data_IF_468587327851
#
_entry.id   IF_468587327851
#
_cell.length_a   1.000
_cell.length_b   1.000
_cell.length_c   1.000
_cell.angle_alpha   90.00
_cell.angle_beta   90.00
_cell.angle_gamma   90.00
#
_symmetry.space_group_name_H-M   'P 1'
#
loop_
_entity.id
_entity.type
_entity.pdbx_description
1 polymer ?
#
# COMPACT_ATOMS: atom_id res chain seq x y z
N UNK A 1 -10.45 14.32 -3.54
CA UNK A 1 -10.40 12.77 -2.65
C UNK A 1 -10.24 12.24 -3.87
N UNK A 2 -9.96 10.66 -4.10
CA UNK A 2 -10.04 9.57 -4.36
C UNK A 2 -11.46 8.90 -4.50
N UNK A 3 -11.69 8.36 -5.73
CA UNK A 3 -12.75 7.77 -5.96
C UNK A 3 -12.39 6.22 -5.90
N UNK A 4 -12.80 5.21 -4.98
CA UNK A 4 -12.52 3.68 -4.58
C UNK A 4 -14.30 3.04 -5.18
N UNK A 5 -13.51 2.21 -5.89
CA UNK A 5 -14.68 1.20 -6.95
C UNK A 5 -14.45 0.05 -6.94
N UNK A 6 -15.05 -0.68 -6.04
CA UNK A 6 -15.22 -2.10 -5.73
C UNK A 6 -15.85 -2.86 -7.53
N UNK A 7 -15.43 -3.83 -8.05
CA UNK A 7 -15.23 -4.59 -8.90
C UNK A 7 -15.29 -6.35 -8.80
N UNK A 8 -16.10 -7.22 -8.22
CA UNK A 8 -16.08 -8.80 -7.90
C UNK A 8 -15.10 -8.54 -6.99
N UNK A 9 -13.50 -8.88 -6.77
CA UNK A 9 -12.65 -9.35 -5.85
C UNK A 9 -11.99 -8.15 -5.94
N UNK A 10 -11.82 -6.73 -6.92
CA UNK A 10 -10.41 -5.95 -7.34
C UNK A 10 -11.14 -4.82 -6.78
N UNK A 11 -10.38 -4.44 -6.33
CA UNK A 11 -10.23 -2.32 -5.61
C UNK A 11 -9.49 -1.76 -7.22
N UNK A 12 -10.42 -0.73 -7.16
CA UNK A 12 -9.81 0.46 -7.99
C UNK A 12 -9.89 1.44 -7.14
N UNK A 13 -8.98 2.60 -7.75
CA UNK A 13 -8.70 3.91 -6.83
C UNK A 13 -8.12 5.18 -7.99
N UNK A 14 -9.07 5.67 -8.56
CA UNK A 14 -8.78 6.63 -9.12
C UNK A 14 -9.01 5.95 -10.96
N UNK A 15 -9.54 4.80 -11.02
CA UNK A 15 -9.57 4.06 -11.95
C UNK A 15 -8.24 3.31 -12.44
N UNK A 16 -7.15 3.02 -11.42
CA UNK A 16 -5.85 2.06 -11.24
C UNK A 16 -6.76 1.07 -10.23
N UNK A 17 -6.39 -0.10 -11.00
CA UNK A 17 -6.66 -1.08 -10.22
C UNK A 17 -5.41 -1.23 -9.46
N UNK A 18 -5.54 -1.35 -7.85
CA UNK A 18 -5.12 -2.00 -6.70
C UNK A 18 -4.29 -3.54 -6.77
N UNK A 19 -2.64 -3.78 -6.70
CA UNK A 19 -2.26 -4.65 -6.96
C UNK A 19 -2.24 -5.60 -5.64
N UNK A 20 -1.81 -4.99 -4.81
CA UNK A 20 -1.39 -5.23 -3.42
C UNK A 20 -1.93 -3.86 -2.41
N UNK A 21 -1.87 -4.04 -1.43
CA UNK A 21 -2.01 -3.14 0.08
C UNK A 21 -1.68 -3.69 0.98
N UNK A 22 -1.47 -2.63 1.86
CA UNK A 22 -0.87 -2.88 3.62
C UNK A 22 -1.84 -2.16 4.38
N UNK A 23 -2.02 -2.64 5.63
CA UNK A 23 -3.16 -2.04 6.18
C UNK A 23 -2.04 -1.98 7.72
N UNK A 24 -1.98 -0.67 8.47
CA UNK A 24 -1.29 -0.55 9.42
C UNK A 24 -2.59 -0.70 10.75
N UNK A 25 -2.44 -1.01 11.91
CA UNK A 25 -3.32 -0.79 13.60
C UNK A 25 -3.59 0.75 13.51
N UNK A 26 -3.15 1.43 13.47
CA UNK A 26 -3.74 2.57 13.33
C UNK A 26 -4.58 3.07 11.49
N UNK A 27 -5.02 2.31 11.17
CA UNK A 27 -5.99 2.69 10.07
C UNK A 27 -5.20 3.27 8.98
N UNK A 28 -3.48 3.06 8.74
CA UNK A 28 -2.93 3.42 7.85
C UNK A 28 -3.02 2.63 6.37
N UNK A 29 -2.93 3.26 5.34
CA UNK A 29 -2.90 2.42 4.24
C UNK A 29 -1.97 3.06 3.33
N UNK A 30 -1.74 1.78 2.49
CA UNK A 30 -0.89 1.56 1.17
C UNK A 30 -1.36 1.07 0.46
N UNK A 31 -1.90 1.20 -0.94
CA UNK A 31 -2.57 1.03 -2.29
C UNK A 31 -1.67 0.80 -3.32
N UNK A 32 -0.83 -0.07 -3.42
CA UNK A 32 0.14 -0.60 -4.38
C UNK A 32 -1.02 -0.22 -6.18
N UNK A 33 -0.51 0.13 -6.87
CA UNK A 33 -1.23 0.29 -8.25
C UNK A 33 -0.34 -0.13 -9.55
N UNK A 34 1.28 0.18 -9.49
CA UNK A 34 2.17 0.22 -10.24
C UNK A 34 3.24 -0.58 -9.43
N UNK A 35 4.00 -1.61 -10.06
CA UNK A 35 5.11 -2.42 -9.51
C UNK A 35 6.62 -1.17 -10.49
N UNK A 36 7.00 -0.21 -9.85
CA UNK A 36 8.09 0.98 -10.15
C UNK A 36 9.13 0.00 -10.66
N UNK A 37 9.85 -0.79 -9.54
CA UNK A 37 11.28 -1.39 -9.56
C UNK A 37 11.71 -2.19 -8.55
N UNK A 38 12.95 -2.88 -8.68
CA UNK A 38 13.65 -3.52 -7.33
C UNK A 38 14.96 -2.45 -7.09
N UNK A 39 15.45 -2.30 -6.13
CA UNK A 39 16.37 -2.00 -5.55
C UNK A 39 16.81 -2.90 -4.29
N UNK A 40 18.41 -2.16 -3.64
CA UNK A 40 18.49 -2.49 -2.81
C UNK A 40 18.13 -1.44 -1.49
N UNK A 41 17.36 -1.42 -0.21
CA UNK A 41 17.49 -0.67 0.63
C UNK A 41 18.11 -0.76 1.50
N UNK A 42 18.62 0.46 2.25
CA UNK A 42 19.37 0.44 3.42
C UNK A 42 18.69 0.71 5.07
N UNK A 43 18.14 -0.31 5.76
CA UNK A 43 16.85 -0.25 6.87
C UNK A 43 17.53 0.72 7.91
N UNK A 44 16.55 0.94 8.88
CA UNK A 44 16.72 1.76 9.89
C UNK A 44 17.91 1.57 10.45
N UNK A 45 18.07 -0.19 10.82
CA UNK A 45 19.13 -0.87 11.74
C UNK A 45 20.54 -1.10 11.12
N UNK A 46 20.03 -0.41 9.57
CA UNK A 46 22.12 -0.73 8.34
C UNK A 46 21.59 -2.01 7.75
N UNK A 47 21.08 -3.00 7.87
CA UNK A 47 20.74 -3.97 7.24
C UNK A 47 20.59 -3.32 5.49
N UNK A 48 21.19 -4.04 4.55
CA UNK A 48 20.97 -3.90 3.29
C UNK A 48 20.11 -4.96 2.77
N UNK A 49 18.62 -4.32 2.29
CA UNK A 49 17.45 -5.68 1.57
C UNK A 49 17.25 -5.60 0.59
N UNK A 50 17.14 -6.52 -0.74
CA UNK A 50 16.19 -6.55 -1.43
C UNK A 50 14.98 -5.92 -1.02
N UNK A 51 14.45 -4.98 -1.85
CA UNK A 51 12.85 -4.29 -1.91
C UNK A 51 12.68 -3.97 -3.49
N UNK A 52 11.12 -3.90 -3.41
CA UNK A 52 10.45 -3.53 -4.33
C UNK A 52 9.69 -2.37 -4.02
N UNK A 53 9.56 -1.28 -4.96
CA UNK A 53 8.91 -0.03 -5.07
C UNK A 53 7.47 -0.04 -5.45
N UNK A 54 6.98 0.33 -5.27
CA UNK A 54 5.80 0.66 -5.46
C UNK A 54 5.18 1.91 -5.81
N UNK A 55 4.25 2.31 -6.94
CA UNK A 55 3.71 3.82 -7.07
C UNK A 55 2.52 3.14 -6.75
N UNK A 56 1.82 4.36 -6.23
CA UNK A 56 0.34 4.03 -5.75
C UNK A 56 -0.39 4.95 -4.58
N UNK A 57 -1.39 4.81 -3.89
CA UNK A 57 -2.05 5.89 -3.10
C UNK A 57 -1.81 5.44 -1.64
N UNK A 58 -1.83 6.39 -0.96
CA UNK A 58 -1.28 6.76 0.84
C UNK A 58 -2.65 7.18 1.34
N UNK A 59 -2.82 6.38 2.42
CA UNK A 59 -4.07 6.96 3.17
C UNK A 59 -3.21 6.72 4.97
N UNK A 60 -2.21 8.35 5.29
CA UNK A 60 -1.54 8.25 6.23
C UNK A 60 -1.65 9.58 7.03
N UNK A 61 -0.43 9.95 7.69
CA UNK A 61 -1.10 11.15 7.91
C UNK A 61 -1.93 12.29 6.79
N UNK A 62 -1.00 12.30 5.92
CA UNK A 62 -1.91 13.00 4.37
C UNK A 62 -1.97 11.57 3.59
N UNK A 63 -3.29 12.19 2.93
CA UNK A 63 -3.18 11.47 1.53
C UNK A 63 -2.98 12.06 0.01
N UNK A 64 -2.15 10.64 -0.03
CA UNK A 64 -1.14 11.35 -1.11
C UNK A 64 -1.07 10.13 -2.29
N UNK A 65 -0.73 10.31 -3.74
CA UNK A 65 -0.22 9.58 -4.65
C UNK A 65 1.51 9.43 -4.44
N UNK A 66 2.10 8.15 -4.57
CA UNK A 66 3.54 8.95 -4.10
C UNK A 66 4.10 6.97 -4.43
N UNK A 67 5.91 7.12 -4.75
CA UNK A 67 6.64 5.94 -4.20
C UNK A 67 6.31 5.72 -3.55
N UNK A 68 6.32 4.00 -2.41
CA UNK A 68 6.67 3.82 -1.15
C UNK A 68 7.41 1.97 -1.53
N UNK A 69 8.51 1.62 -0.47
CA UNK A 69 9.14 0.69 -0.14
C UNK A 69 8.08 -0.38 0.61
N UNK A 70 8.23 -1.43 -0.16
CA UNK A 70 7.55 -2.78 0.27
C UNK A 70 8.25 -3.19 1.81
N UNK A 71 9.92 -3.38 1.77
CA UNK A 71 10.31 -3.58 2.66
C UNK A 71 10.75 -2.52 4.17
N UNK A 72 10.38 -1.40 3.40
CA UNK A 72 10.32 -0.42 4.80
C UNK A 72 8.89 -0.63 5.86
N UNK A 73 7.67 -0.81 4.37
CA UNK A 73 6.30 -0.87 5.08
C UNK A 73 6.31 -2.67 6.01
N UNK A 74 7.42 -3.87 5.37
CA UNK A 74 6.60 -5.11 5.84
C UNK A 74 8.13 -5.20 7.41
N UNK A 75 9.00 -4.13 7.59
CA UNK A 75 9.76 -3.80 8.90
C UNK A 75 8.94 -3.62 9.76
N UNK A 76 7.37 -2.45 9.72
CA UNK A 76 6.80 -2.55 10.28
C UNK A 76 6.09 -3.61 11.23
N UNK A 77 6.18 -4.80 10.65
CA UNK A 77 5.45 -5.79 11.66
C UNK A 77 5.89 -5.88 12.52
N UNK A 78 5.14 -6.80 13.68
CA UNK A 78 3.47 -6.67 13.25
C UNK A 78 2.60 -6.00 13.02
N UNK A 79 2.86 -4.57 13.44
CA UNK A 79 2.08 -3.48 13.37
C UNK A 79 0.83 -2.81 12.30
N UNK A 80 1.68 -3.72 10.93
CA UNK A 80 1.44 -3.51 9.29
C UNK A 80 1.31 -4.77 8.96
N UNK A 81 0.51 -5.24 8.27
CA UNK A 81 0.20 -6.42 7.68
C UNK A 81 -0.08 -6.21 5.75
N UNK A 82 -0.13 -7.18 5.14
CA UNK A 82 -0.63 -7.10 3.90
C UNK A 82 -2.01 -7.16 3.95
N UNK A 83 -3.03 -7.01 3.35
CA UNK A 83 -4.62 -6.94 3.10
C UNK A 83 -4.87 -8.28 2.29
N UNK A 84 -5.33 -9.26 2.70
CA UNK A 84 -5.78 -10.43 1.65
C UNK A 84 -6.48 -10.00 0.61
N UNK A 85 -6.47 -10.41 -0.63
CA UNK A 85 -6.96 -10.01 -2.06
C UNK A 85 -8.40 -9.72 -1.67
N UNK A 86 -8.99 -10.92 -0.93
CA UNK A 86 -10.83 -10.64 -0.91
C UNK A 86 -11.27 -9.68 -0.19
N UNK A 87 -10.19 -8.83 0.85
CA UNK A 87 -10.86 -7.87 1.45
C UNK A 87 -10.16 -6.69 0.69
N UNK A 88 -9.79 -6.55 0.03
CA UNK A 88 -8.93 -5.42 -0.89
C UNK A 88 -10.63 -4.46 -1.05
N UNK A 89 -12.12 -5.23 -1.64
CA UNK A 89 -12.95 -4.45 -2.30
C UNK A 89 -13.66 -3.67 -0.94
N UNK A 90 -12.94 -4.03 0.51
CA UNK A 90 -13.76 -3.42 1.81
C UNK A 90 -12.54 -2.71 2.44
N UNK A 91 -11.52 -2.48 1.79
CA UNK A 91 -10.26 -1.58 2.79
C UNK A 91 -10.32 0.27 2.44
N UNK A 92 -9.67 0.74 2.98
CA UNK A 92 -9.33 2.34 3.31
C UNK A 92 -10.50 2.69 3.83
N UNK A 93 -10.13 4.43 3.92
CA UNK A 93 -11.10 5.61 4.75
C UNK A 93 -11.69 5.70 3.02
N UNK A 94 -13.22 5.55 3.55
CA UNK A 94 -14.21 5.76 2.12
C UNK A 94 -15.02 6.72 3.14
N UNK A 95 -14.77 8.32 2.57
CA UNK A 95 -16.20 9.31 3.04
C UNK A 95 -17.30 9.10 1.96
N UNK A 96 -18.70 8.82 2.00
CA UNK A 96 -20.02 9.25 1.52
C UNK A 96 -20.45 9.91 1.37
#
# INVERSE_FOLDING_TARGET
>A
MPIFKAKQDDLYIDGKKVLRAWESWNGWYWFATEKTGEQISVMANGDSIPDTIWFGYVQGFEEEWGYFSQAEIESLKPKVWEINKRDLPYSGKRKY
#
